data_IF_189226722337
#
_entry.id   IF_189226722337
#
_cell.length_a   1.000
_cell.length_b   1.000
_cell.length_c   1.000
_cell.angle_alpha   90.00
_cell.angle_beta   90.00
_cell.angle_gamma   90.00
#
_symmetry.space_group_name_H-M   'P 1'
#
loop_
_entity.id
_entity.type
_entity.pdbx_description
1 polymer ?
#
# COMPACT_ATOMS: atom_id res chain seq x y z
N UNK A 1 38.68 -0.63 -19.88
CA UNK A 1 39.11 0.93 -19.62
C UNK A 1 38.98 0.08 -18.30
N UNK A 2 39.51 -0.49 -17.30
CA UNK A 2 39.54 0.06 -15.63
C UNK A 2 40.18 0.83 -15.10
N UNK A 3 39.72 2.13 -15.03
CA UNK A 3 40.56 2.92 -13.56
C UNK A 3 39.33 3.91 -12.96
N UNK A 4 38.66 2.95 -13.04
CA UNK A 4 37.79 3.49 -11.38
C UNK A 4 38.52 3.92 -10.68
N UNK A 5 38.64 5.14 -10.08
CA UNK A 5 39.28 5.23 -8.63
C UNK A 5 39.46 4.34 -7.32
N UNK A 6 40.59 3.94 -6.96
CA UNK A 6 40.39 3.03 -5.78
C UNK A 6 39.02 3.22 -4.75
N UNK A 7 38.62 5.01 -5.32
CA UNK A 7 37.61 4.91 -3.80
C UNK A 7 36.21 4.82 -4.23
N UNK A 8 35.84 4.82 -6.32
CA UNK A 8 34.92 4.33 -6.75
C UNK A 8 34.77 2.76 -6.21
N UNK A 9 35.54 1.72 -6.76
CA UNK A 9 35.41 0.10 -6.19
C UNK A 9 35.36 0.42 -4.88
N UNK A 10 35.70 0.65 -3.73
CA UNK A 10 35.26 0.84 -2.49
C UNK A 10 33.63 1.24 -1.97
N UNK A 11 33.31 2.20 -2.60
CA UNK A 11 31.66 2.50 -2.67
C UNK A 11 31.26 1.19 -3.06
N UNK A 12 31.78 0.95 -4.53
CA UNK A 12 30.29 0.04 -4.80
C UNK A 12 30.50 -1.25 -4.16
N UNK A 13 31.53 -1.65 -3.53
CA UNK A 13 32.32 -3.28 -2.59
C UNK A 13 31.07 -3.10 -1.60
N UNK A 14 30.83 -1.31 -0.84
CA UNK A 14 30.11 -1.55 0.39
C UNK A 14 28.87 -1.42 0.06
N UNK A 15 28.20 -0.88 -1.32
CA UNK A 15 26.92 -0.94 -1.85
C UNK A 15 26.19 -2.16 -2.18
N UNK A 16 27.52 -3.27 -2.64
CA UNK A 16 26.26 -4.38 -3.10
C UNK A 16 26.62 -5.26 -1.26
N UNK A 17 27.57 -5.11 -0.43
CA UNK A 17 27.39 -5.72 1.03
C UNK A 17 26.41 -5.30 1.47
N UNK A 18 25.31 -4.10 1.25
CA UNK A 18 24.13 -3.89 1.54
C UNK A 18 22.79 -3.80 1.10
N UNK A 19 23.26 -3.98 -0.37
CA UNK A 19 22.09 -4.75 -0.81
C UNK A 19 22.02 -6.18 -0.67
N UNK A 20 22.92 -7.27 -0.50
CA UNK A 20 22.90 -8.81 -0.27
C UNK A 20 21.82 -8.98 1.27
N UNK A 21 22.74 -7.78 1.85
CA UNK A 21 21.95 -7.60 3.56
C UNK A 21 20.25 -7.44 3.26
N UNK A 22 19.78 -6.42 2.01
CA UNK A 22 18.87 -5.72 2.95
C UNK A 22 17.63 -6.45 3.23
N UNK A 23 17.49 -7.95 3.26
CA UNK A 23 16.46 -8.40 3.99
C UNK A 23 15.96 -7.90 5.43
N UNK A 24 17.44 -7.98 6.24
CA UNK A 24 17.76 -7.52 7.73
C UNK A 24 16.80 -6.37 7.81
N UNK A 25 16.57 -5.63 6.81
CA UNK A 25 15.46 -4.19 6.72
C UNK A 25 14.46 -3.91 7.30
N UNK A 26 13.76 -5.07 6.15
CA UNK A 26 12.33 -4.96 6.46
C UNK A 26 11.87 -6.38 7.18
N UNK A 27 12.42 -7.30 7.81
CA UNK A 27 12.23 -8.35 9.18
C UNK A 27 12.63 -7.63 10.13
N UNK A 28 14.12 -6.70 10.25
CA UNK A 28 13.76 -6.05 11.72
C UNK A 28 12.39 -5.18 12.04
N UNK A 29 12.00 -4.68 10.67
CA UNK A 29 10.60 -3.65 10.78
C UNK A 29 9.15 -4.21 11.19
N UNK A 30 9.32 -5.74 10.49
CA UNK A 30 8.55 -6.76 11.03
C UNK A 30 8.39 -7.52 12.54
N UNK A 31 9.60 -7.69 12.68
CA UNK A 31 9.81 -7.83 14.46
C UNK A 31 9.52 -6.74 14.86
N UNK A 32 9.69 -5.31 14.82
CA UNK A 32 9.20 -4.17 15.66
C UNK A 32 7.76 -4.15 16.03
N UNK A 33 7.18 -4.51 14.44
CA UNK A 33 5.51 -3.98 14.68
C UNK A 33 4.98 -5.60 15.50
N UNK A 34 5.78 -6.72 15.56
CA UNK A 34 5.42 -8.02 16.18
C UNK A 34 5.38 -8.05 17.78
N UNK A 35 6.56 -7.46 17.99
CA UNK A 35 6.83 -6.56 19.35
C UNK A 35 5.81 -5.36 20.14
N UNK A 36 5.31 -4.33 19.00
CA UNK A 36 4.55 -3.41 19.71
C UNK A 36 5.40 -2.23 20.16
N UNK A 37 6.84 -1.81 19.42
CA UNK A 37 7.71 -1.50 19.56
C UNK A 37 6.83 0.08 19.46
N UNK A 38 6.54 0.80 18.93
CA UNK A 38 5.92 1.80 17.92
C UNK A 38 5.01 2.49 19.41
N UNK A 39 3.84 1.97 19.50
CA UNK A 39 3.26 2.21 20.53
C UNK A 39 4.16 1.62 22.29
N UNK A 40 4.59 0.91 22.31
CA UNK A 40 5.35 1.10 23.12
C UNK A 40 6.64 2.06 23.83
N UNK A 41 6.87 2.93 23.25
CA UNK A 41 7.57 3.75 22.99
C UNK A 41 6.83 5.08 22.58
N UNK A 42 5.85 5.29 22.13
CA UNK A 42 4.97 6.56 22.11
C UNK A 42 4.57 6.93 22.87
N UNK A 43 3.98 6.11 23.90
CA UNK A 43 3.02 5.71 25.26
C UNK A 43 2.72 7.19 25.35
N UNK A 44 0.43 6.90 24.50
CA UNK A 44 -0.13 7.81 24.28
C UNK A 44 0.48 9.21 24.10
N UNK A 45 1.21 9.53 23.77
CA UNK A 45 2.35 10.95 23.43
C UNK A 45 3.54 11.29 24.14
N UNK A 46 3.63 10.84 24.52
CA UNK A 46 4.90 10.80 25.52
C UNK A 46 6.03 10.24 24.60
N UNK A 47 6.78 11.05 24.00
CA UNK A 47 7.61 10.54 23.46
C UNK A 47 9.50 10.76 23.75
N UNK A 48 9.73 10.65 24.85
CA UNK A 48 10.71 10.77 25.99
C UNK A 48 11.46 9.94 25.55
N UNK A 49 12.94 10.11 25.00
CA UNK A 49 13.70 9.08 24.65
C UNK A 49 13.64 8.02 25.77
N UNK A 50 13.91 6.40 25.38
CA UNK A 50 13.88 5.24 25.96
C UNK A 50 15.18 4.32 25.91
N UNK A 51 16.06 3.81 26.64
CA UNK A 51 16.89 2.83 26.51
C UNK A 51 16.22 1.64 26.13
N UNK A 52 16.92 0.43 25.75
CA UNK A 52 16.20 -1.02 25.21
C UNK A 52 15.91 -1.56 27.03
N UNK A 53 16.44 -1.18 27.61
CA UNK A 53 16.36 -1.69 29.20
C UNK A 53 14.80 -1.36 29.59
N UNK A 54 14.67 0.25 29.33
CA UNK A 54 13.22 0.51 29.45
C UNK A 54 12.32 0.08 28.67
N UNK A 55 12.21 -0.32 27.41
CA UNK A 55 11.52 0.05 26.61
C UNK A 55 11.03 -1.59 26.40
N UNK A 56 12.23 -2.43 26.80
CA UNK A 56 11.32 -4.08 27.16
C UNK A 56 10.10 -4.63 27.97
N UNK A 57 9.95 -4.20 29.28
CA UNK A 57 9.06 -4.52 29.82
C UNK A 57 7.74 -4.01 29.56
N UNK A 58 7.87 -3.06 28.46
CA UNK A 58 6.67 -2.00 28.29
C UNK A 58 5.93 -3.04 26.93
N UNK A 59 6.41 -4.30 26.14
CA UNK A 59 6.68 -4.82 25.27
C UNK A 59 5.36 -5.75 25.51
N UNK A 60 4.35 -6.17 24.31
CA UNK A 60 3.66 -7.58 24.29
C UNK A 60 4.49 -8.36 24.10
N UNK A 61 5.21 -9.20 24.86
CA UNK A 61 6.06 -10.44 25.01
C UNK A 61 4.91 -11.27 25.62
N UNK A 62 4.13 -11.63 24.10
CA UNK A 62 3.50 -13.09 24.31
C UNK A 62 4.18 -14.11 23.60
N UNK A 63 4.89 -14.98 24.46
CA UNK A 63 5.32 -16.19 23.40
C UNK A 63 5.50 -17.46 24.17
N UNK A 64 4.74 -18.68 23.68
CA UNK A 64 4.96 -19.86 24.46
C UNK A 64 5.36 -20.01 25.65
N UNK A 65 4.59 -20.39 26.66
CA UNK A 65 5.09 -20.99 27.94
C UNK A 65 5.95 -20.44 29.04
N UNK A 66 6.03 -18.99 28.83
CA UNK A 66 6.25 -18.38 30.31
C UNK A 66 6.98 -16.52 30.30
N UNK A 67 6.63 -16.12 30.98
CA UNK A 67 7.54 -14.59 30.93
C UNK A 67 9.48 -14.97 30.99
N UNK A 68 10.13 -15.17 29.78
CA UNK A 68 10.98 -15.30 30.14
C UNK A 68 11.17 -13.70 29.42
N UNK A 69 12.39 -12.75 30.06
CA UNK A 69 12.54 -11.45 29.86
C UNK A 69 13.31 -11.46 28.53
N UNK A 70 12.82 -10.43 27.68
CA UNK A 70 13.46 -10.37 26.59
C UNK A 70 14.71 -10.16 27.00
N UNK A 71 15.81 -9.60 25.74
CA UNK A 71 17.16 -9.20 25.93
C UNK A 71 17.67 -7.79 25.34
N UNK A 72 17.72 -6.90 26.15
CA UNK A 72 17.87 -5.65 25.28
C UNK A 72 19.07 -4.94 24.57
N UNK A 73 19.83 -6.21 24.57
CA UNK A 73 21.09 -6.35 23.72
C UNK A 73 20.63 -6.28 22.46
N UNK A 74 19.84 -8.01 22.28
CA UNK A 74 19.22 -8.08 20.55
C UNK A 74 18.45 -7.37 20.60
N UNK A 75 16.95 -6.27 21.51
CA UNK A 75 16.61 -5.44 21.03
C UNK A 75 17.02 -4.21 20.74
N UNK A 76 18.33 -3.39 21.10
CA UNK A 76 18.91 -2.33 21.09
C UNK A 76 19.79 -2.51 19.61
N UNK A 77 20.02 -3.87 19.38
CA UNK A 77 20.15 -4.37 17.43
C UNK A 77 19.67 -3.80 17.06
N UNK A 78 17.98 -4.15 17.07
CA UNK A 78 17.41 -4.43 16.12
C UNK A 78 16.46 -2.78 15.87
N UNK A 79 16.53 -1.42 17.10
CA UNK A 79 16.45 -0.36 17.23
C UNK A 79 17.62 0.29 16.53
N UNK A 80 18.76 0.03 16.49
CA UNK A 80 19.93 0.52 15.67
C UNK A 80 19.59 0.26 14.52
N UNK A 81 19.44 -0.82 13.78
CA UNK A 81 19.06 -1.10 12.06
C UNK A 81 17.93 -0.34 11.75
N UNK A 82 16.74 -0.01 12.85
CA UNK A 82 16.05 0.71 11.96
C UNK A 82 16.10 2.38 11.82
N UNK A 83 16.82 3.05 13.15
CA UNK A 83 17.37 4.28 13.48
C UNK A 83 17.95 4.40 12.20
N UNK A 84 18.62 3.38 11.39
CA UNK A 84 19.54 3.89 10.04
C UNK A 84 18.92 3.78 9.05
N UNK A 85 17.36 3.78 9.08
CA UNK A 85 16.45 3.93 7.98
C UNK A 85 15.37 4.70 8.84
N UNK A 86 15.87 5.90 9.75
CA UNK A 86 14.61 6.84 10.26
C UNK A 86 13.68 6.40 10.87
N UNK A 87 13.52 5.07 11.34
CA UNK A 87 12.37 4.82 11.94
C UNK A 87 12.13 5.23 13.71
N UNK A 88 13.81 5.18 13.98
CA UNK A 88 13.91 5.65 15.29
C UNK A 88 14.66 6.74 15.21
N UNK A 89 14.76 7.90 16.60
CA UNK A 89 16.01 8.54 17.09
C UNK A 89 17.16 8.22 18.09
N UNK A 90 17.88 7.97 17.71
CA UNK A 90 19.39 8.04 18.51
C UNK A 90 19.96 8.74 19.40
N UNK A 91 19.92 8.17 20.53
CA UNK A 91 20.11 9.48 21.84
C UNK A 91 21.14 9.47 22.65
N UNK A 92 22.35 9.15 22.20
CA UNK A 92 23.79 9.26 23.05
C UNK A 92 23.87 10.11 24.04
N UNK A 93 23.83 9.03 25.58
CA UNK A 93 23.87 9.81 26.85
C UNK A 93 25.03 9.58 27.76
N UNK A 94 25.58 10.24 28.73
CA UNK A 94 26.52 8.99 29.94
C UNK A 94 26.02 7.99 30.22
N UNK A 95 24.54 7.78 30.30
CA UNK A 95 24.01 6.38 30.62
C UNK A 95 23.76 5.72 29.88
N UNK A 96 24.17 5.62 28.57
CA UNK A 96 24.09 4.47 27.40
C UNK A 96 23.04 5.38 26.01
N UNK A 97 22.60 4.43 25.14
CA UNK A 97 22.17 4.97 24.29
C UNK A 97 20.60 4.60 24.52
N UNK A 98 19.72 5.85 23.89
CA UNK A 98 18.25 5.83 24.03
C UNK A 98 17.60 6.06 22.55
N UNK A 99 16.31 5.62 22.96
CA UNK A 99 15.67 6.01 21.37
C UNK A 99 14.23 6.68 21.72
N UNK A 100 13.85 7.45 20.47
CA UNK A 100 12.39 8.08 20.32
C UNK A 100 12.27 7.71 18.95
N UNK A 101 11.21 7.91 18.62
CA UNK A 101 10.04 7.52 17.23
C UNK A 101 10.29 8.80 16.18
N UNK A 102 10.36 8.43 15.71
CA UNK A 102 10.52 9.76 14.15
C UNK A 102 8.66 9.88 13.59
N UNK A 103 8.80 10.61 12.67
CA UNK A 103 7.49 10.78 12.13
C UNK A 103 7.03 9.60 11.11
N UNK A 104 8.15 8.48 10.61
CA UNK A 104 8.14 7.98 9.64
C UNK A 104 8.15 6.18 10.70
N UNK A 105 8.73 6.52 12.14
CA UNK A 105 8.15 5.32 13.24
C UNK A 105 6.54 5.26 13.58
N UNK A 106 6.42 6.44 13.55
CA UNK A 106 4.79 6.90 14.40
C UNK A 106 3.44 6.57 13.34
N UNK A 107 3.95 6.76 12.28
CA UNK A 107 3.17 5.93 11.34
C UNK A 107 2.63 4.24 11.72
N UNK A 108 3.42 3.67 12.28
CA UNK A 108 3.66 2.58 12.69
C UNK A 108 2.54 2.53 14.20
N UNK A 109 2.47 3.49 15.15
CA UNK A 109 1.51 3.72 16.26
C UNK A 109 0.00 3.38 15.90
N UNK A 110 -0.80 2.53 16.51
CA UNK A 110 -2.15 2.30 16.47
C UNK A 110 -2.79 3.67 16.58
N UNK A 111 -3.84 4.03 15.70
CA UNK A 111 -4.60 5.51 16.25
C UNK A 111 -5.98 4.97 16.56
N UNK A 112 -6.55 5.77 16.74
CA UNK A 112 -8.65 5.59 17.83
C UNK A 112 -8.85 4.77 17.04
N UNK A 113 -9.08 4.52 15.55
CA UNK A 113 -9.89 3.61 14.97
C UNK A 113 -9.13 2.29 14.87
N UNK A 114 -7.79 1.91 15.54
CA UNK A 114 -7.19 0.86 15.45
C UNK A 114 -6.43 0.66 14.22
N UNK A 115 -5.72 1.32 13.45
CA UNK A 115 -5.25 1.57 11.87
C UNK A 115 -4.03 2.06 12.03
N UNK A 116 -3.05 1.28 11.19
CA UNK A 116 -1.60 1.71 11.16
C UNK A 116 -1.21 1.28 10.61
N UNK A 117 0.13 1.38 9.77
CA UNK A 117 0.80 0.92 8.44
C UNK A 117 1.25 -0.21 9.17
N UNK A 118 1.17 -0.69 10.39
CA UNK A 118 2.05 -1.50 10.85
C UNK A 118 1.32 -3.07 10.27
N UNK A 119 -0.19 -3.20 10.46
CA UNK A 119 -0.46 -4.53 9.28
C UNK A 119 -0.13 -4.28 7.86
N UNK A 120 0.01 -3.32 7.49
CA UNK A 120 0.85 -3.36 5.73
C UNK A 120 2.01 -4.05 6.01
N UNK A 121 3.19 -3.51 6.70
CA UNK A 121 4.00 -3.92 7.02
C UNK A 121 3.71 -5.51 7.47
N UNK A 122 3.55 -5.97 8.48
CA UNK A 122 2.85 -7.70 8.52
C UNK A 122 2.51 -8.02 7.64
N UNK A 123 1.11 -7.88 6.51
CA UNK A 123 1.09 -8.11 5.31
C UNK A 123 1.50 -8.90 4.25
N UNK A 124 2.90 -7.70 3.83
CA UNK A 124 4.21 -8.00 3.06
C UNK A 124 5.00 -8.93 3.34
N UNK A 125 4.89 -9.17 4.95
CA UNK A 125 6.07 -10.26 5.31
C UNK A 125 4.92 -12.04 5.62
N UNK A 126 4.06 -12.16 5.20
CA UNK A 126 3.19 -13.34 5.41
C UNK A 126 4.36 -14.14 4.72
N UNK A 127 3.73 -15.88 5.51
CA UNK A 127 5.00 -16.58 5.16
C UNK A 127 4.64 -17.07 3.82
N UNK A 128 3.32 -16.67 3.01
CA UNK A 128 2.99 -17.64 1.73
C UNK A 128 3.76 -16.70 0.58
N UNK A 129 3.93 -15.01 1.33
CA UNK A 129 4.10 -14.46 0.38
C UNK A 129 5.70 -14.18 0.00
N UNK A 130 6.39 -14.35 1.87
CA UNK A 130 7.81 -14.67 1.89
C UNK A 130 8.21 -15.99 0.92
N UNK A 131 7.50 -16.69 0.50
CA UNK A 131 8.48 -17.95 -0.01
C UNK A 131 7.67 -17.94 -1.53
N UNK A 132 7.17 -16.65 -1.95
CA UNK A 132 7.37 -16.21 -3.29
C UNK A 132 8.85 -15.63 -3.68
N UNK A 133 9.57 -14.94 -3.14
CA UNK A 133 10.85 -14.14 -3.34
C UNK A 133 11.67 -14.49 -3.98
N UNK A 134 11.82 -15.64 -3.69
CA UNK A 134 13.26 -16.45 -3.85
C UNK A 134 12.77 -16.76 -5.59
N UNK A 135 11.96 -16.77 -6.29
CA UNK A 135 11.05 -16.87 -7.25
C UNK A 135 10.87 -15.93 -8.12
N UNK A 136 11.41 -14.88 -7.70
CA UNK A 136 10.98 -13.60 -8.87
C UNK A 136 11.44 -13.41 -10.12
N UNK A 137 12.58 -14.25 -10.28
CA UNK A 137 13.63 -14.47 -11.74
C UNK A 137 12.39 -15.58 -12.60
N UNK A 138 11.57 -16.52 -12.26
CA UNK A 138 10.69 -16.95 -12.60
C UNK A 138 9.84 -15.92 -13.79
N UNK A 139 9.06 -14.61 -13.02
CA UNK A 139 8.35 -13.97 -13.77
C UNK A 139 8.91 -13.51 -14.92
N UNK A 140 10.28 -13.66 -15.19
CA UNK A 140 11.08 -13.61 -16.58
C UNK A 140 11.47 -14.78 -17.55
N UNK A 141 11.17 -15.93 -17.07
CA UNK A 141 11.36 -16.97 -17.99
C UNK A 141 10.70 -17.82 -18.19
N UNK A 142 9.14 -17.45 -17.45
CA UNK A 142 8.04 -18.26 -17.05
C UNK A 142 6.62 -17.14 -16.80
N UNK A 143 6.87 -16.56 -17.53
CA UNK A 143 5.60 -15.05 -17.55
C UNK A 143 4.37 -15.21 -17.79
N UNK A 144 3.77 -16.93 -17.74
CA UNK A 144 2.44 -17.44 -18.11
C UNK A 144 1.83 -17.61 -16.07
N UNK A 145 3.02 -17.84 -15.20
CA UNK A 145 2.97 -18.38 -13.62
C UNK A 145 3.11 -17.32 -13.01
N UNK A 146 2.92 -16.88 -11.91
CA UNK A 146 3.20 -15.90 -10.94
C UNK A 146 3.79 -16.79 -10.06
N UNK A 147 5.14 -16.08 -9.63
CA UNK A 147 6.51 -16.74 -8.69
C UNK A 147 5.26 -17.00 -7.47
N UNK A 148 4.29 -16.13 -6.80
CA UNK A 148 3.96 -16.51 -5.75
C UNK A 148 2.97 -18.39 -5.77
N UNK A 149 2.61 -18.37 -7.29
CA UNK A 149 1.50 -19.40 -7.58
C UNK A 149 2.35 -20.62 -8.00
N UNK A 150 3.71 -20.33 -7.93
CA UNK A 150 4.57 -21.73 -8.66
C UNK A 150 5.03 -21.63 -6.96
N UNK A 151 5.49 -20.58 -5.90
CA UNK A 151 5.57 -21.03 -4.74
C UNK A 151 4.47 -21.73 -3.56
N UNK A 152 3.40 -21.46 -4.03
CA UNK A 152 2.05 -21.93 -2.79
C UNK A 152 1.26 -22.54 -3.60
N UNK A 153 1.15 -23.04 -5.09
CA UNK A 153 0.40 -23.61 -5.57
C UNK A 153 -1.07 -23.17 -6.44
N UNK A 154 -1.52 -21.81 -5.80
CA UNK A 154 -2.59 -21.04 -6.48
C UNK A 154 -2.70 -19.51 -6.21
N UNK A 155 -3.37 -19.01 -6.38
CA UNK A 155 -2.79 -17.71 -6.93
C UNK A 155 -3.51 -16.94 -5.55
N UNK A 156 -3.10 -15.50 -5.05
CA UNK A 156 -2.98 -14.54 -3.38
C UNK A 156 -4.40 -14.84 -3.15
N UNK A 157 -5.22 -14.02 -3.84
CA UNK A 157 -6.81 -13.73 -3.63
C UNK A 157 -7.71 -14.89 -3.44
N UNK A 158 -6.89 -16.00 -4.39
CA UNK A 158 -7.89 -17.56 -3.75
C UNK A 158 -7.41 -18.12 -2.40
N UNK A 159 -6.18 -17.78 -1.58
CA UNK A 159 -6.22 -18.23 -0.82
C UNK A 159 -6.53 -17.23 0.62
N UNK A 160 -6.54 -16.04 0.05
CA UNK A 160 -7.44 -14.92 0.81
C UNK A 160 -8.86 -15.14 1.43
N UNK A 161 -9.44 -15.81 0.37
CA UNK A 161 -10.70 -16.21 0.30
C UNK A 161 -10.93 -17.62 0.69
N UNK A 162 -10.04 -17.90 1.28
CA UNK A 162 -10.24 -19.57 2.11
C UNK A 162 -9.32 -19.60 3.64
N UNK A 163 -9.03 -18.00 4.04
CA UNK A 163 -7.92 -17.98 5.36
C UNK A 163 -8.56 -16.78 5.74
N UNK A 164 -9.59 -17.04 6.99
CA UNK A 164 -9.82 -15.61 7.31
C UNK A 164 -9.09 -14.51 8.16
N UNK A 165 -7.72 -15.21 8.22
CA UNK A 165 -6.91 -14.69 8.96
C UNK A 165 -6.57 -13.90 8.32
N UNK A 166 -5.43 -14.63 7.02
CA UNK A 166 -4.71 -13.87 5.81
C UNK A 166 -5.80 -12.96 5.52
N UNK A 167 -6.72 -13.05 5.48
CA UNK A 167 -8.06 -12.00 4.78
C UNK A 167 -8.19 -11.13 5.88
N UNK A 168 -8.41 -10.97 7.13
CA UNK A 168 -8.57 -9.65 7.74
C UNK A 168 -7.35 -8.87 7.95
N UNK A 169 -5.69 -9.78 7.89
CA UNK A 169 -4.43 -8.54 8.11
C UNK A 169 -4.62 -8.27 6.86
N UNK A 170 -5.22 -8.61 5.63
CA UNK A 170 -4.94 -7.80 4.24
C UNK A 170 -6.04 -6.82 4.43
N UNK A 171 -7.67 -7.22 4.43
CA UNK A 171 -8.29 -6.08 5.12
C UNK A 171 -7.70 -4.77 5.74
N UNK A 172 -6.73 -5.07 7.25
CA UNK A 172 -6.52 -4.63 8.00
C UNK A 172 -5.17 -3.16 7.53
N UNK A 173 -4.23 -4.26 6.56
CA UNK A 173 -3.48 -3.78 5.79
C UNK A 173 -3.98 -2.15 4.64
N UNK A 174 -4.96 -2.70 4.12
CA UNK A 174 -5.34 -1.95 2.88
C UNK A 174 -6.24 -1.01 3.74
N UNK A 175 -6.58 -0.77 4.56
CA UNK A 175 -7.58 0.41 5.50
C UNK A 175 -6.59 1.48 5.87
N UNK A 176 -5.37 0.62 7.10
CA UNK A 176 -4.39 1.53 7.67
C UNK A 176 -3.45 1.82 6.62
N UNK A 177 -3.56 2.08 5.56
CA UNK A 177 -2.47 2.82 4.58
C UNK A 177 -3.79 3.27 3.45
N UNK A 178 -4.79 3.01 2.99
CA UNK A 178 -5.98 3.53 2.66
C UNK A 178 -6.72 5.13 3.29
N UNK A 179 -6.65 4.86 4.46
CA UNK A 179 -7.69 6.19 5.02
C UNK A 179 -6.42 7.43 5.60
N UNK A 180 -5.23 7.13 5.82
CA UNK A 180 -4.76 8.49 5.79
C UNK A 180 -4.28 9.01 4.19
N UNK A 181 -4.44 8.15 3.26
CA UNK A 181 -4.14 8.63 1.74
C UNK A 181 -5.40 9.05 1.49
N UNK A 182 -6.49 9.10 1.99
CA UNK A 182 -8.12 9.33 1.38
C UNK A 182 -8.08 10.69 2.32
N UNK A 183 -7.69 10.47 3.36
CA UNK A 183 -7.58 11.99 4.39
C UNK A 183 -7.06 13.22 3.33
N UNK A 184 -5.79 13.18 3.27
CA UNK A 184 -5.10 14.20 2.20
C UNK A 184 -5.67 14.21 0.82
N UNK A 185 -6.04 13.31 0.13
CA UNK A 185 -6.71 13.55 -1.27
C UNK A 185 -7.96 14.25 -1.05
N UNK A 186 -9.13 14.11 0.15
CA UNK A 186 -9.77 14.54 0.21
C UNK A 186 -9.52 16.44 0.71
N UNK A 187 -8.66 16.23 1.22
CA UNK A 187 -8.38 17.91 1.73
C UNK A 187 -7.64 18.82 0.49
N UNK A 188 -7.38 18.04 -0.66
CA UNK A 188 -6.58 18.91 -1.42
C UNK A 188 -7.73 18.44 -2.98
N UNK A 189 -8.67 17.49 -3.02
CA UNK A 189 -8.96 17.58 -4.30
C UNK A 189 -10.74 17.72 -4.00
N UNK A 190 -10.92 18.62 -4.79
CA UNK A 190 -12.38 19.49 -4.99
C UNK A 190 -13.13 18.59 -6.21
N UNK A 191 -12.29 17.65 -6.58
CA UNK A 191 -13.54 16.54 -8.00
C UNK A 191 -15.04 16.27 -7.81
N UNK A 192 -14.85 15.97 -6.17
CA UNK A 192 -16.39 15.41 -6.05
C UNK A 192 -17.13 16.62 -5.71
N UNK A 193 -16.89 17.68 -5.69
CA UNK A 193 -17.60 18.90 -5.00
C UNK A 193 -19.14 18.84 -5.97
N UNK A 194 -19.28 19.06 -7.19
CA UNK A 194 -20.08 18.70 -8.02
C UNK A 194 -20.88 17.49 -8.58
N UNK A 195 -20.22 16.12 -8.13
CA UNK A 195 -20.87 14.82 -8.11
C UNK A 195 -22.63 14.44 -7.18
N UNK A 196 -23.39 14.25 -8.22
CA UNK A 196 -24.44 13.94 -7.36
C UNK A 196 -24.62 12.53 -6.84
N UNK A 197 -23.82 11.68 -7.99
CA UNK A 197 -23.80 10.36 -8.11
C UNK A 197 -23.10 9.60 -8.17
N UNK A 198 -21.81 8.97 -7.48
CA UNK A 198 -20.70 8.82 -7.21
C UNK A 198 -20.86 6.62 -7.34
N UNK A 199 -19.88 6.34 -7.87
CA UNK A 199 -19.73 4.62 -8.25
C UNK A 199 -17.93 4.54 -7.69
N UNK A 200 -17.98 3.87 -6.90
CA UNK A 200 -16.76 3.24 -6.68
C UNK A 200 -16.35 1.93 -6.97
N UNK A 201 -15.83 1.69 -8.28
CA UNK A 201 -15.32 0.96 -8.48
C UNK A 201 -14.45 -0.49 -8.13
N UNK A 202 -14.21 -1.46 -7.92
CA UNK A 202 -13.48 -2.08 -6.51
C UNK A 202 -13.38 -1.55 -5.61
N UNK A 203 -14.02 -0.63 -4.75
CA UNK A 203 -15.08 -0.25 -3.89
C UNK A 203 -14.37 -1.58 -2.59
N UNK A 204 -14.35 -2.45 -2.73
CA UNK A 204 -14.43 -3.19 -1.34
C UNK A 204 -15.09 -3.43 0.02
N UNK A 205 -15.01 -3.12 0.81
CA UNK A 205 -16.23 -2.71 2.26
C UNK A 205 -16.63 -1.42 2.14
N UNK A 206 -16.54 0.04 0.99
CA UNK A 206 -17.12 0.73 0.89
C UNK A 206 -16.30 1.98 1.30
N UNK A 207 -15.43 1.74 1.86
CA UNK A 207 -14.76 2.69 3.18
C UNK A 207 -13.99 3.94 2.42
N UNK A 208 -13.99 4.32 1.17
CA UNK A 208 -13.28 5.01 0.58
C UNK A 208 -14.65 6.35 0.12
N UNK A 209 -15.27 5.39 -0.25
CA UNK A 209 -16.67 5.90 -0.82
C UNK A 209 -17.20 6.87 0.58
N UNK A 210 -17.64 6.09 1.54
CA UNK A 210 -17.62 6.73 2.66
C UNK A 210 -17.21 7.83 3.25
N UNK A 211 -16.07 7.73 3.23
CA UNK A 211 -15.49 8.64 3.33
C UNK A 211 -15.63 10.15 2.40
N UNK A 212 -15.14 10.06 1.01
CA UNK A 212 -16.09 10.79 0.08
C UNK A 212 -17.31 11.44 0.58
N UNK A 213 -18.49 10.50 0.49
CA UNK A 213 -19.68 11.21 0.69
C UNK A 213 -19.64 11.94 2.29
N UNK A 214 -18.84 11.81 3.10
CA UNK A 214 -19.13 12.15 4.20
C UNK A 214 -18.34 13.90 4.31
N UNK A 215 -17.39 13.70 3.48
CA UNK A 215 -17.19 15.08 3.24
C UNK A 215 -17.64 15.98 1.79
N UNK A 216 -18.34 15.30 1.09
CA UNK A 216 -19.04 16.22 0.14
C UNK A 216 -20.38 15.96 -0.14
N UNK A 217 -21.51 15.99 0.99
CA UNK A 217 -22.76 15.69 1.30
C UNK A 217 -23.40 16.09 -0.12
N UNK A 218 -22.95 16.95 -1.29
CA UNK A 218 -23.62 16.82 -2.85
C UNK A 218 -23.69 15.15 -3.11
N UNK A 219 -22.84 14.27 -2.56
CA UNK A 219 -22.71 13.03 -2.78
C UNK A 219 -23.99 12.60 -2.49
N UNK A 220 -25.28 12.40 -2.70
CA UNK A 220 -26.58 11.94 -2.79
C UNK A 220 -26.95 9.71 -2.77
N UNK A 221 -26.39 10.07 -4.07
CA UNK A 221 -25.99 8.31 -4.04
C UNK A 221 -24.63 7.60 -4.49
N UNK A 222 -24.29 7.16 -3.38
CA UNK A 222 -23.32 6.16 -3.49
C UNK A 222 -23.17 4.60 -4.22
N UNK A 223 -22.96 4.23 -5.51
CA UNK A 223 -22.55 2.78 -5.06
C UNK A 223 -21.60 2.18 -4.95
N UNK A 224 -21.19 1.34 -4.39
CA UNK A 224 -20.10 0.59 -3.72
C UNK A 224 -20.04 -0.81 -5.09
N UNK A 225 -19.22 -0.60 -6.08
CA UNK A 225 -19.37 -1.56 -6.69
C UNK A 225 -18.23 -2.35 -6.71
N UNK A 226 -18.38 -4.49 -6.30
CA UNK A 226 -17.51 -5.00 -6.14
C UNK A 226 -17.81 -6.29 -6.90
N UNK A 227 -16.80 -7.21 -6.56
CA UNK A 227 -17.43 -8.80 -6.71
C UNK A 227 -18.46 -8.79 -6.03
N UNK A 228 -19.49 -10.14 -6.46
CA UNK A 228 -20.73 -10.58 -5.42
C UNK A 228 -20.45 -10.33 -4.10
N UNK A 229 -19.07 -11.82 -4.14
CA UNK A 229 -18.81 -12.12 -3.10
C UNK A 229 -18.23 -11.07 -1.87
N UNK A 230 -17.50 -10.28 -2.33
CA UNK A 230 -17.12 -9.18 -1.53
C UNK A 230 -17.84 -8.25 -0.85
N UNK A 231 -19.05 -7.61 -1.70
CA UNK A 231 -19.54 -6.83 -1.28
C UNK A 231 -21.09 -7.54 -0.01
N UNK A 232 -21.18 -8.26 -0.55
CA UNK A 232 -22.16 -9.42 0.15
C UNK A 232 -21.50 -9.42 1.75
N UNK A 233 -20.68 -8.86 2.03
CA UNK A 233 -19.75 -8.54 3.56
C UNK A 233 -19.40 -7.87 3.93
N UNK A 234 -19.85 -6.76 2.91
CA UNK A 234 -19.42 -5.52 3.23
C UNK A 234 -20.66 -4.23 4.34
N UNK A 235 -20.15 -4.05 5.15
CA UNK A 235 -20.89 -3.13 6.54
C UNK A 235 -22.32 -2.05 5.48
N UNK A 236 -23.49 -2.41 6.32
CA UNK A 236 -24.01 -1.09 6.21
C UNK A 236 -23.75 0.42 6.26
N UNK A 237 -23.29 1.40 5.17
CA UNK A 237 -22.97 2.43 5.27
C UNK A 237 -24.20 3.57 4.57
N UNK A 238 -24.17 4.31 5.25
CA UNK A 238 -25.71 5.72 5.66
C UNK A 238 -25.64 6.16 3.62
N UNK A 239 -26.46 5.76 3.09
CA UNK A 239 -26.10 6.84 1.60
C UNK A 239 -25.50 5.77 0.57
N UNK A 240 -25.14 4.60 0.69
CA UNK A 240 -24.31 3.79 0.15
C UNK A 240 -25.18 2.83 -0.49
N UNK A 241 -25.40 2.34 -1.34
CA UNK A 241 -25.62 0.69 -2.25
C UNK A 241 -24.73 0.04 -2.82
N UNK A 242 -24.37 -1.21 -1.71
CA UNK A 242 -23.91 -2.62 -2.55
C UNK A 242 -24.10 -3.02 -3.30
N UNK A 243 -23.24 -3.14 -4.78
CA UNK A 243 -23.85 -3.42 -5.81
C UNK A 243 -22.31 -4.41 -6.04
N UNK A 244 -23.02 -6.02 -6.59
CA UNK A 244 -22.39 -6.89 -6.90
C UNK A 244 -22.38 -7.01 -8.91
N UNK A 245 -20.89 -7.21 -8.65
CA UNK A 245 -21.00 -7.57 -10.38
C UNK A 245 -19.31 -7.91 -11.03
N UNK A 246 -19.70 -7.60 -12.13
CA UNK A 246 -18.18 -7.50 -12.99
C UNK A 246 -17.79 -6.67 -13.84
N UNK A 247 -16.90 -5.55 -13.26
CA UNK A 247 -16.22 -4.79 -14.31
C UNK A 247 -16.08 -4.62 -15.62
N UNK A 248 -15.13 -5.94 -16.15
CA UNK A 248 -15.04 -6.41 -17.07
C UNK A 248 -16.19 -6.36 -17.97
N UNK A 249 -17.33 -6.60 -17.99
CA UNK A 249 -18.70 -7.02 -18.65
C UNK A 249 -19.40 -5.60 -18.16
N UNK A 250 -19.75 -4.91 -17.29
CA UNK A 250 -20.53 -3.57 -16.82
C UNK A 250 -20.10 -2.93 -15.93
N UNK A 251 -20.38 -1.52 -16.01
CA UNK A 251 -20.16 -0.70 -14.49
C UNK A 251 -21.47 0.06 -14.40
N UNK A 252 -21.93 0.05 -12.83
CA UNK A 252 -22.78 0.90 -12.51
C UNK A 252 -22.68 2.45 -13.16
N UNK A 253 -24.21 2.73 -13.43
CA UNK A 253 -24.16 4.28 -14.30
C UNK A 253 -24.49 5.40 -12.86
N UNK A 254 -23.51 6.65 -13.42
CA UNK A 254 -22.97 7.52 -12.23
C UNK A 254 -22.56 8.89 -12.88
N UNK A 255 -22.54 9.83 -12.26
CA UNK A 255 -22.05 11.33 -12.61
C UNK A 255 -20.34 11.41 -12.36
N UNK A 256 -20.12 10.82 -11.46
CA UNK A 256 -18.46 10.11 -11.82
C UNK A 256 -18.31 8.92 -11.45
N UNK A 257 -17.35 8.59 -11.70
CA UNK A 257 -16.71 6.79 -11.15
C UNK A 257 -15.38 7.04 -10.35
N UNK A 258 -14.80 6.37 -9.77
CA UNK A 258 -14.04 6.71 -8.53
C UNK A 258 -13.34 5.42 -8.83
N UNK A 259 -11.73 5.16 -8.84
CA UNK A 259 -11.14 4.29 -8.49
C UNK A 259 -10.55 4.09 -7.33
N UNK A 260 -9.38 3.03 -7.14
CA UNK A 260 -8.59 3.25 -6.01
C UNK A 260 -8.07 2.46 -6.10
N UNK A 261 -6.60 2.44 -6.88
CA UNK A 261 -5.44 1.24 -6.48
C UNK A 261 -6.48 -0.31 -7.33
N UNK A 262 -6.99 -0.30 -8.13
CA UNK A 262 -7.71 -1.05 -9.52
C UNK A 262 -6.56 -1.04 -10.06
N UNK A 263 -6.18 -0.43 -10.80
CA UNK A 263 -5.52 -0.41 -12.34
C UNK A 263 -4.41 -1.22 -12.31
N UNK A 264 -3.17 -0.97 -11.35
CA UNK A 264 -2.02 -2.07 -11.21
C UNK A 264 -1.92 -3.46 -11.36
N UNK A 265 -3.09 -4.26 -10.68
CA UNK A 265 -3.00 -5.63 -10.88
C UNK A 265 -3.46 -6.47 -12.15
N UNK A 266 -4.09 -5.55 -13.63
CA UNK A 266 -3.89 -5.48 -15.10
C UNK A 266 -3.21 -5.38 -16.12
N UNK A 267 -3.27 -5.94 -17.14
CA UNK A 267 -2.90 -6.20 -18.29
C UNK A 267 -3.48 -4.34 -19.10
N UNK A 268 -2.28 -3.79 -19.80
CA UNK A 268 -2.84 -2.75 -20.77
C UNK A 268 -4.47 -3.24 -21.21
N UNK A 269 -4.57 -4.00 -21.90
CA UNK A 269 -6.11 -4.13 -22.32
C UNK A 269 -7.50 -4.29 -21.47
N UNK A 270 -6.90 -4.60 -20.42
CA UNK A 270 -7.98 -4.93 -19.43
C UNK A 270 -7.89 -4.00 -18.81
N UNK A 271 -6.69 -2.81 -18.59
CA UNK A 271 -7.37 -1.61 -17.94
C UNK A 271 -8.31 -0.59 -18.73
N UNK A 272 -7.81 -0.92 -20.81
CA UNK A 272 -8.44 -0.16 -21.64
C UNK A 272 -10.08 -0.70 -21.56
N UNK A 273 -10.51 -2.14 -21.35
CA UNK A 273 -11.70 -2.46 -21.51
C UNK A 273 -12.30 -2.48 -19.60
N UNK A 274 -11.59 -2.05 -18.95
CA UNK A 274 -12.53 -1.42 -17.51
C UNK A 274 -12.70 -0.20 -17.52
N UNK A 275 -11.82 0.78 -18.63
CA UNK A 275 -12.38 1.84 -18.40
C UNK A 275 -13.00 2.64 -20.22
N UNK A 276 -12.99 1.55 -20.99
CA UNK A 276 -14.42 1.15 -21.74
C UNK A 276 -15.51 1.63 -20.81
N UNK A 277 -15.68 0.63 -20.08
CA UNK A 277 -16.84 0.24 -19.30
C UNK A 277 -17.41 1.38 -18.40
N UNK A 278 -16.42 1.98 -17.71
CA UNK A 278 -16.39 3.00 -17.23
C UNK A 278 -17.06 3.97 -18.25
N UNK A 279 -16.46 4.69 -19.12
CA UNK A 279 -16.69 5.37 -19.67
C UNK A 279 -18.42 5.53 -21.11
N UNK A 280 -18.66 4.02 -20.90
CA UNK A 280 -20.10 4.04 -21.24
C UNK A 280 -20.94 4.37 -20.00
N UNK A 281 -20.52 3.85 -18.67
CA UNK A 281 -21.92 4.07 -17.71
C UNK A 281 -21.62 5.72 -17.38
N UNK A 282 -20.94 6.77 -17.73
CA UNK A 282 -20.97 7.68 -17.06
C UNK A 282 -22.12 8.82 -18.68
N UNK A 283 -22.27 9.85 -18.19
CA UNK A 283 -22.77 11.14 -18.68
C UNK A 283 -22.43 11.59 -19.69
N UNK A 284 -22.84 12.12 -20.69
CA UNK A 284 -21.35 13.98 -20.92
C UNK A 284 -21.26 14.60 -20.01
N UNK A 285 -19.87 14.89 -20.19
CA UNK A 285 -19.49 15.47 -19.03
C UNK A 285 -19.34 15.28 -17.32
N UNK A 286 -19.86 13.61 -17.17
CA UNK A 286 -19.17 12.75 -16.16
C UNK A 286 -17.31 12.25 -16.77
N UNK A 287 -17.23 12.09 -15.39
CA UNK A 287 -15.78 11.65 -15.44
C UNK A 287 -15.18 10.32 -14.56
N UNK A 288 -13.82 9.86 -14.91
CA UNK A 288 -13.48 8.77 -14.39
C UNK A 288 -12.00 9.67 -13.46
N UNK A 289 -12.42 9.08 -12.10
CA UNK A 289 -11.01 9.38 -11.03
C UNK A 289 -10.53 8.59 -10.51
N UNK A 290 -9.33 7.79 -10.62
CA UNK A 290 -8.51 6.80 -10.22
C UNK A 290 -7.73 7.27 -9.86
N UNK A 291 -7.26 6.69 -8.43
CA UNK A 291 -6.50 6.77 -7.58
C UNK A 291 -5.03 5.93 -7.70
N UNK A 292 -3.66 5.93 -8.43
CA UNK A 292 -2.92 4.76 -8.75
C UNK A 292 -1.42 5.47 -8.24
N UNK A 293 -0.72 4.32 -8.35
CA UNK A 293 0.64 5.09 -8.19
C UNK A 293 1.28 5.18 -9.76
N UNK A 294 2.03 6.30 -9.88
CA UNK A 294 2.02 6.60 -11.07
C UNK A 294 3.65 6.62 -11.25
N UNK A 295 4.76 6.29 -12.31
CA UNK A 295 5.89 5.57 -12.03
C UNK A 295 6.21 7.17 -12.39
N UNK A 296 7.58 7.61 -12.15
CA UNK A 296 8.45 8.69 -12.84
C UNK A 296 9.11 7.79 -13.83
N UNK A 297 8.73 9.16 -15.23
CA UNK A 297 9.44 8.73 -16.54
C UNK A 297 10.78 8.41 -16.17
N UNK A 298 11.38 8.39 -15.22
CA UNK A 298 12.75 8.08 -15.09
C UNK A 298 13.28 7.76 -13.68
N UNK A 299 13.83 6.68 -13.68
CA UNK A 299 14.43 6.55 -12.37
C UNK A 299 15.46 6.65 -11.78
N UNK A 300 15.25 7.31 -11.07
CA UNK A 300 16.12 7.92 -9.70
C UNK A 300 16.53 7.28 -8.62
N UNK A 301 17.31 7.48 -7.87
CA UNK A 301 17.61 6.59 -6.04
C UNK A 301 17.05 7.61 -4.93
N UNK A 302 15.73 8.59 -4.98
CA UNK A 302 14.84 8.99 -4.58
C UNK A 302 13.75 7.86 -3.71
N UNK A 303 13.33 8.41 -2.51
CA UNK A 303 12.44 7.27 -2.00
C UNK A 303 11.01 7.18 -2.43
N UNK A 304 10.58 8.17 -3.25
CA UNK A 304 9.72 7.81 -3.87
C UNK A 304 9.69 6.92 -4.86
N UNK A 305 10.64 7.03 -5.73
CA UNK A 305 11.00 6.01 -6.71
C UNK A 305 11.25 4.81 -6.69
N UNK A 306 12.08 4.44 -5.52
CA UNK A 306 12.05 3.56 -4.69
C UNK A 306 10.90 3.02 -4.58
N UNK A 307 10.16 3.88 -3.55
CA UNK A 307 8.75 2.65 -3.19
C UNK A 307 7.59 2.46 -3.91
N UNK A 308 7.58 3.16 -4.97
CA UNK A 308 6.60 3.05 -5.68
C UNK A 308 7.04 1.43 -7.05
N UNK A 309 8.94 1.40 -7.33
CA UNK A 309 9.16 0.39 -8.19
C UNK A 309 9.00 -0.76 -7.50
N UNK A 310 9.61 -0.62 -5.92
CA UNK A 310 9.32 -1.78 -5.20
C UNK A 310 8.08 -2.65 -5.02
N UNK A 311 6.96 -1.68 -5.18
CA UNK A 311 5.60 -1.80 -5.22
C UNK A 311 5.09 -2.82 -6.50
N UNK A 312 5.93 -2.15 -7.36
CA UNK A 312 5.47 -2.56 -9.09
C UNK A 312 5.97 -4.55 -9.24
N UNK A 313 7.40 -4.42 -8.71
CA UNK A 313 8.04 -5.68 -8.29
C UNK A 313 7.29 -6.64 -7.72
N UNK A 314 6.53 -5.77 -6.38
CA UNK A 314 5.33 -6.97 -5.15
C UNK A 314 4.16 -7.34 -5.97
N UNK A 315 3.82 -6.42 -7.26
CA UNK A 315 2.46 -6.77 -8.40
C UNK A 315 2.61 -7.96 -8.59
N UNK A 316 4.19 -7.60 -9.82
CA UNK A 316 4.32 -8.63 -10.70
C UNK A 316 4.83 -10.28 -9.81
N UNK A 317 5.23 -10.16 -8.66
CA UNK A 317 6.00 -11.05 -8.30
C UNK A 317 4.54 -12.04 -7.28
N UNK A 318 3.01 -11.05 -6.62
CA UNK A 318 2.50 -11.55 -5.82
C UNK A 318 1.08 -12.23 -6.32
N UNK A 319 0.93 -10.86 -7.58
CA UNK A 319 -0.79 -11.08 -8.18
C UNK A 319 -0.54 -11.51 -9.16
N UNK A 320 0.07 -10.57 -10.23
CA UNK A 320 0.04 -10.99 -11.54
C UNK A 320 0.98 -10.58 -12.30
N UNK A 321 1.78 -11.49 -12.71
CA UNK A 321 3.40 -11.49 -13.72
C UNK A 321 2.94 -10.26 -14.91
N UNK A 322 1.84 -9.87 -15.66
CA UNK A 322 1.66 -9.18 -16.53
C UNK A 322 1.10 -7.81 -16.23
N UNK A 323 0.47 -7.66 -14.85
CA UNK A 323 0.07 -6.48 -14.72
C UNK A 323 1.27 -5.42 -14.01
N UNK A 324 1.19 -3.98 -14.29
CA UNK A 324 2.17 -3.26 -13.97
C UNK A 324 1.08 -1.88 -13.47
N UNK A 325 2.61 -1.57 -12.64
CA UNK A 325 2.36 -0.01 -12.23
C UNK A 325 2.99 1.38 -13.61
N UNK A 326 2.09 1.98 -14.07
CA UNK A 326 2.37 2.96 -15.26
C UNK A 326 2.89 4.11 -15.10
N UNK A 327 3.79 4.88 -15.95
CA UNK A 327 3.61 6.51 -16.07
C UNK A 327 2.36 6.82 -16.08
N UNK A 328 2.65 8.04 -16.39
CA UNK A 328 1.94 9.09 -16.42
C UNK A 328 0.88 9.12 -17.94
N UNK A 329 2.32 9.35 -18.95
CA UNK A 329 1.73 9.29 -20.64
C UNK A 329 0.83 7.61 -20.65
N UNK A 330 1.35 6.68 -20.01
CA UNK A 330 0.37 5.32 -20.16
C UNK A 330 -1.21 5.44 -19.46
N UNK A 331 -0.75 5.80 -18.71
CA UNK A 331 -2.40 6.16 -18.15
C UNK A 331 -2.96 6.72 -18.94
N UNK A 332 -2.67 8.03 -19.40
CA UNK A 332 -3.27 9.35 -20.49
C UNK A 332 -3.55 8.31 -22.06
N UNK A 333 -2.40 7.60 -22.74
CA UNK A 333 -2.78 7.19 -23.63
C UNK A 333 -3.73 5.79 -23.40
N UNK A 334 -3.94 5.47 -22.27
CA UNK A 334 -4.95 4.14 -21.93
C UNK A 334 -6.32 5.10 -21.87
N UNK A 335 -6.77 5.95 -21.03
CA UNK A 335 -7.84 6.79 -21.27
C UNK A 335 -7.86 7.14 -22.81
N UNK A 336 -7.22 7.96 -23.49
CA UNK A 336 -7.65 8.10 -25.07
C UNK A 336 -7.82 7.02 -25.43
N UNK A 337 -7.58 6.08 -25.69
CA UNK A 337 -8.28 5.09 -26.36
C UNK A 337 -9.11 4.23 -26.20
N UNK A 338 -9.50 4.28 -24.50
CA UNK A 338 -11.07 4.06 -24.15
C UNK A 338 -11.84 5.05 -24.12
N UNK A 339 -11.75 6.09 -25.23
CA UNK A 339 -12.52 6.85 -25.79
C UNK A 339 -12.63 8.28 -24.51
N UNK A 340 -11.90 8.82 -23.52
CA UNK A 340 -12.22 9.69 -22.88
C UNK A 340 -10.99 10.85 -23.53
N UNK A 341 -12.28 12.45 -23.49
CA UNK A 341 -11.32 13.57 -24.19
C UNK A 341 -10.21 13.91 -23.97
N UNK A 342 -10.39 14.03 -22.26
CA UNK A 342 -9.62 15.05 -21.22
C UNK A 342 -8.50 14.10 -20.60
N UNK A 343 -7.31 14.35 -19.97
CA UNK A 343 -6.85 13.69 -18.94
C UNK A 343 -6.18 14.89 -17.87
N UNK A 344 -6.22 14.77 -17.19
CA UNK A 344 -5.29 15.52 -15.99
C UNK A 344 -5.42 14.75 -14.46
N UNK A 345 -3.78 15.09 -13.98
CA UNK A 345 -3.19 14.45 -13.05
C UNK A 345 -2.95 15.61 -11.95
N UNK A 346 -3.24 15.37 -10.64
CA UNK A 346 -3.44 15.86 -9.72
C UNK A 346 -2.11 15.49 -8.38
N UNK A 347 -1.18 15.96 -8.30
CA UNK A 347 -0.19 15.49 -7.20
C UNK A 347 -0.28 15.81 -5.98
N UNK A 348 -1.19 15.05 -4.84
CA UNK A 348 -1.53 15.80 -3.97
C UNK A 348 -1.07 14.83 -2.58
N UNK A 349 -0.54 13.77 -3.08
CA UNK A 349 0.57 12.54 -2.74
C UNK A 349 1.24 12.47 -2.98
N UNK A 350 2.46 12.04 -2.31
CA UNK A 350 3.59 11.12 -2.94
C UNK A 350 3.42 9.72 -3.57
N UNK A 351 2.62 8.71 -3.07
CA UNK A 351 2.48 7.44 -3.26
C UNK A 351 1.59 7.65 -4.18
N UNK A 352 0.24 7.85 -4.04
CA UNK A 352 -1.14 8.21 -5.23
C UNK A 352 -0.85 9.32 -6.12
N UNK A 353 -0.96 9.04 -6.93
CA UNK A 353 -1.55 10.65 -7.67
C UNK A 353 -3.16 9.97 -8.50
N UNK A 354 -4.16 11.12 -8.24
CA UNK A 354 -5.23 11.50 -8.94
C UNK A 354 -5.19 11.40 -10.48
N UNK A 355 -6.13 10.48 -10.97
CA UNK A 355 -5.79 10.69 -12.58
C UNK A 355 -7.26 10.74 -12.93
N UNK A 356 -7.67 12.20 -13.41
CA UNK A 356 -9.32 12.93 -13.71
C UNK A 356 -9.04 12.99 -15.49
N UNK A 357 -10.21 11.47 -15.92
CA UNK A 357 -10.85 11.33 -17.17
C UNK A 357 -11.94 11.94 -17.57
N UNK A 358 -12.07 13.03 -18.27
CA UNK A 358 -13.25 13.32 -18.55
C UNK A 358 -14.16 12.67 -20.12
N UNK A 359 -15.15 12.54 -19.74
CA UNK A 359 -16.12 11.83 -21.30
C UNK A 359 -16.24 13.24 -22.09
#
# INVERSE_FOLDING_TARGET
MENGSSESRNKARLAIMELANMISVPMSLNAAVRLGLADAIWNDGDNSPLSATEILPRLHLTYQNGTIGGDPENLQRILRMLTSYGVFSEHLTNAGRKYSITDVGKTLVTDSDGLSYAAYVLQHHQEALMRAWPLVHTAVVEPETEPYVKANGEAAYAQYGKCEEMNGLMQKAMSGVSVPFMKAILDGYDGFKYVEHLVDVGGSAGDCLRMIIKQFPNVRQGINFDLPEVVAKAPKIPGVTHMGGDMFQSVPSGDAIFMKWVLTTWTDEECKQIMKNCYKALPVGGKLVACEPVLPKETDDSHRTRALLEGDIFVMTIYRTKGKHRTEEEFKELGLSAGFSTFRPFYIDYFYTILEFQK
#
